data_IF_568559361451
#
_entry.id   IF_568559361451
#
_cell.length_a   1.000
_cell.length_b   1.000
_cell.length_c   1.000
_cell.angle_alpha   90.00
_cell.angle_beta   90.00
_cell.angle_gamma   90.00
#
_symmetry.space_group_name_H-M   'P 1'
#
loop_
_entity.id
_entity.type
_entity.pdbx_description
1 polymer ?
#
# COMPACT_ATOMS: atom_id res chain seq x y z
N UNK A 1 13.19 -2.72 -2.65
CA UNK A 1 13.01 -1.55 -2.15
C UNK A 1 11.49 -1.41 -2.04
N UNK A 2 10.74 -0.84 -0.80
CA UNK A 2 9.60 -0.38 -0.22
C UNK A 2 8.42 0.23 -1.45
N UNK A 3 9.20 1.24 -2.01
CA UNK A 3 8.53 2.01 -2.85
C UNK A 3 8.47 1.08 -4.30
N UNK A 4 9.29 0.94 -4.80
CA UNK A 4 9.35 -0.40 -5.94
C UNK A 4 8.28 -1.73 -5.56
N UNK A 5 7.95 -1.95 -4.57
CA UNK A 5 6.94 -3.02 -4.33
C UNK A 5 5.55 -2.30 -4.38
N UNK A 6 5.90 -1.77 -3.51
CA UNK A 6 4.52 -0.65 -3.77
C UNK A 6 3.60 -0.56 -5.25
N UNK A 7 4.65 -0.21 -5.83
CA UNK A 7 4.06 0.63 -7.29
C UNK A 7 3.79 -0.42 -8.01
N UNK A 8 4.44 -1.75 -7.75
CA UNK A 8 3.76 -2.88 -8.53
C UNK A 8 2.76 -3.56 -8.29
N UNK A 9 2.55 -3.44 -6.60
CA UNK A 9 1.02 -3.56 -6.36
C UNK A 9 -0.34 -2.41 -7.01
N UNK A 10 0.07 -1.20 -6.68
CA UNK A 10 -0.75 -0.52 -7.28
C UNK A 10 -0.91 -0.43 -8.55
N UNK A 11 -0.07 -0.37 -9.43
CA UNK A 11 0.03 -0.56 -10.90
C UNK A 11 -0.83 -1.98 -11.13
N UNK A 12 -0.87 -3.03 -10.50
CA UNK A 12 -1.62 -3.93 -10.83
C UNK A 12 -2.81 -3.79 -10.65
N UNK A 13 -3.18 -3.43 -10.04
CA UNK A 13 -4.80 -2.85 -10.00
C UNK A 13 -5.16 -0.89 -10.27
N UNK A 14 -4.35 -0.96 -10.42
CA UNK A 14 -4.22 0.92 -11.46
C UNK A 14 -4.88 1.58 -9.69
N UNK A 15 -4.29 1.76 -8.79
CA UNK A 15 -4.39 2.41 -7.64
C UNK A 15 -3.17 2.79 -7.37
N UNK A 16 -3.38 4.16 -6.31
CA UNK A 16 -2.69 4.69 -5.66
C UNK A 16 -1.99 4.35 -4.31
N UNK A 17 -3.34 3.82 -3.43
CA UNK A 17 -2.98 3.91 -2.47
C UNK A 17 -3.64 2.67 -1.55
N UNK A 18 -4.26 2.15 -0.36
CA UNK A 18 -4.54 0.98 0.16
C UNK A 18 -6.13 1.24 0.11
N UNK A 19 -6.42 2.48 0.74
CA UNK A 19 -7.65 3.54 0.54
C UNK A 19 -8.38 3.00 -0.55
N UNK A 20 -7.28 3.39 -1.93
CA UNK A 20 -8.13 3.15 -3.13
C UNK A 20 -8.74 1.57 -3.36
N UNK A 21 -7.45 0.67 -2.57
CA UNK A 21 -8.15 -0.84 -2.73
C UNK A 21 -9.01 -0.91 -1.95
N UNK A 22 -9.19 -0.42 -0.99
CA UNK A 22 -10.71 -0.63 -0.31
C UNK A 22 -11.78 -0.02 -0.62
N UNK A 23 -11.64 0.54 -1.76
CA UNK A 23 -12.79 1.30 -2.29
C UNK A 23 -13.21 0.20 -3.29
N UNK A 24 -12.05 -0.20 -4.10
CA UNK A 24 -12.53 -1.23 -5.18
C UNK A 24 -13.24 -2.52 -4.59
N UNK A 25 -13.50 -2.85 -3.77
CA UNK A 25 -13.60 -3.94 -2.71
C UNK A 25 -15.18 -3.37 -2.56
N UNK A 26 -15.52 -2.42 -2.06
CA UNK A 26 -16.97 -1.69 -1.80
C UNK A 26 -17.43 -1.48 -3.26
N UNK A 27 -17.23 -1.36 -3.88
CA UNK A 27 -17.41 -1.27 -5.30
C UNK A 27 -17.90 -2.25 -6.11
N UNK A 28 -17.33 -3.85 -5.04
CA UNK A 28 -17.49 -4.97 -6.01
C UNK A 28 -16.61 -5.26 -7.72
N UNK A 29 -15.66 -4.16 -7.72
CA UNK A 29 -14.56 -4.65 -8.82
C UNK A 29 -13.67 -5.28 -9.22
N UNK A 30 -13.52 -5.97 -7.80
CA UNK A 30 -12.25 -6.61 -7.24
C UNK A 30 -12.47 -7.81 -6.13
N UNK A 31 -12.36 -9.11 -6.42
CA UNK A 31 -12.40 -10.13 -5.80
C UNK A 31 -11.87 -10.18 -4.60
N UNK A 32 -12.53 -10.24 -3.39
CA UNK A 32 -11.50 -9.83 -1.94
C UNK A 32 -10.50 -11.24 -1.65
N UNK A 33 -11.58 -12.98 -2.43
CA UNK A 33 -10.54 -14.07 -2.21
C UNK A 33 -9.39 -14.03 -2.92
N UNK A 34 -9.14 -13.60 -4.30
CA UNK A 34 -7.89 -13.90 -5.13
C UNK A 34 -7.38 -12.16 -4.36
N UNK A 35 -7.73 -11.51 -4.20
CA UNK A 35 -6.33 -9.92 -3.88
C UNK A 35 -6.17 -9.79 -2.44
N UNK A 36 -6.45 -10.63 -1.59
CA UNK A 36 -6.48 -10.89 -0.33
C UNK A 36 -4.96 -10.55 -0.05
N UNK A 37 -3.99 -11.60 -0.46
CA UNK A 37 -2.26 -11.38 0.00
C UNK A 37 -2.34 -9.97 -0.65
N UNK A 38 -2.38 -10.01 -1.69
CA UNK A 38 -2.03 -8.27 -1.95
C UNK A 38 -2.37 -7.13 -1.63
N UNK A 39 -3.28 -7.21 -0.77
CA UNK A 39 -3.90 -6.64 0.16
C UNK A 39 -3.22 -6.27 1.12
N UNK A 40 -3.13 -7.07 1.78
CA UNK A 40 -2.14 -7.51 3.17
C UNK A 40 -0.60 -6.82 2.68
N UNK A 41 -0.14 -7.26 1.65
CA UNK A 41 1.36 -7.05 1.50
C UNK A 41 1.05 -5.39 1.11
N UNK A 42 0.01 -4.82 0.53
CA UNK A 42 0.24 -3.77 0.49
C UNK A 42 0.30 -2.39 1.64
N UNK A 43 -0.46 -3.16 2.64
CA UNK A 43 -0.94 -2.49 3.96
C UNK A 43 0.28 -2.51 4.69
N UNK A 44 1.40 -3.31 4.60
CA UNK A 44 2.10 -3.53 5.37
C UNK A 44 3.44 -2.75 4.65
N UNK A 45 3.27 -2.75 3.46
CA UNK A 45 4.52 -1.83 2.92
C UNK A 45 4.40 -0.18 3.25
N UNK A 46 2.77 0.03 2.90
CA UNK A 46 2.75 1.43 3.33
C UNK A 46 2.92 1.46 4.70
N UNK A 47 2.81 0.93 5.37
CA UNK A 47 3.30 0.75 6.82
C UNK A 47 4.55 0.92 7.21
N UNK A 48 5.40 0.18 6.58
CA UNK A 48 6.70 0.39 6.78
C UNK A 48 7.27 1.72 6.26
N UNK A 49 6.78 1.98 5.13
CA UNK A 49 7.42 3.41 4.43
C UNK A 49 6.84 4.24 5.39
N UNK A 50 5.96 4.69 5.76
CA UNK A 50 5.06 5.44 6.72
C UNK A 50 6.51 5.76 8.11
N UNK A 51 6.34 4.45 8.72
CA UNK A 51 7.31 4.60 9.92
C UNK A 51 8.90 4.83 9.37
N UNK A 52 9.37 4.39 8.39
CA UNK A 52 10.42 4.93 8.07
C UNK A 52 10.42 6.27 7.86
N UNK A 53 9.58 6.80 6.96
CA UNK A 53 9.65 8.64 6.80
C UNK A 53 9.84 9.01 7.96
N UNK A 54 8.56 8.64 8.71
CA UNK A 54 8.77 9.33 10.46
C UNK A 54 9.63 9.28 11.08
N UNK A 55 10.30 8.17 10.98
CA UNK A 55 12.39 8.15 11.91
C UNK A 55 12.84 9.04 10.89
N UNK A 56 13.31 8.79 9.56
CA UNK A 56 13.44 9.86 8.94
C UNK A 56 13.84 11.55 9.47
N UNK A 57 12.50 11.99 9.39
CA UNK A 57 11.98 13.20 10.12
C UNK A 57 12.21 13.61 11.07
N UNK A 58 12.73 12.49 11.85
CA UNK A 58 12.82 12.79 13.22
C UNK A 58 14.68 12.86 13.50
N UNK A 59 15.07 12.29 12.24
CA UNK A 59 16.92 12.53 12.74
C UNK A 59 16.86 13.74 12.11
N UNK A 60 15.80 14.45 11.18
CA UNK A 60 16.88 15.43 10.43
C UNK A 60 15.98 16.69 11.72
N UNK A 61 15.47 16.36 12.10
CA UNK A 61 14.78 17.60 13.23
C UNK A 61 15.80 17.60 14.58
N UNK A 62 16.90 16.74 15.05
CA UNK A 62 17.40 16.66 15.53
C UNK A 62 19.02 17.73 15.27
#
# INVERSE_FOLDING_TARGET
>A
EIKAQIHEIAGKYNIQSIAEFDKLYQEGKIEEHTSMEDYKKLDRLEYQRDKLNSYLQQMEND
#
